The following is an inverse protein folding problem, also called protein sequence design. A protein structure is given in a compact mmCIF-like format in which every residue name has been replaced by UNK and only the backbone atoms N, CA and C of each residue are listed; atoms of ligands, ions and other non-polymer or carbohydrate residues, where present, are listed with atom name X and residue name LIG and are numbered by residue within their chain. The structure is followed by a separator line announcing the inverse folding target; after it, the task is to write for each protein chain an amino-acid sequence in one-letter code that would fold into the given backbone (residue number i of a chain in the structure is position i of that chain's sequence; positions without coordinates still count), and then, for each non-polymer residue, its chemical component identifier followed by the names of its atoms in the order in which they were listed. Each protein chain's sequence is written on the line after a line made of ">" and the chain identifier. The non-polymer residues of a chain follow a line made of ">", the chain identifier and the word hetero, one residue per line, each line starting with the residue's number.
data_IF_250218764252
#
_entry.id   IF_250218764252
#
_cell.length_a   1.000
_cell.length_b   1.000
_cell.length_c   1.000
_cell.angle_alpha   90.00
_cell.angle_beta   90.00
_cell.angle_gamma   90.00
#
_symmetry.space_group_name_H-M   'P 1'
#
loop_
_entity.id
_entity.type
_entity.pdbx_description
1 polymer ?
#
# COMPACT_ATOMS: atom_id res chain seq x y z
N UNK A 1 -76.20 -10.89 -28.80
CA UNK A 1 -75.02 -10.32 -29.61
C UNK A 1 -74.29 -9.52 -28.74
N UNK A 2 -73.32 -9.87 -28.87
CA UNK A 2 -71.86 -9.37 -28.33
C UNK A 2 -70.59 -10.21 -28.68
N UNK A 3 -69.84 -9.56 -29.08
CA UNK A 3 -68.27 -10.60 -29.30
C UNK A 3 -68.03 -10.59 -27.84
N UNK A 4 -67.42 -11.68 -27.72
CA UNK A 4 -65.54 -11.98 -26.96
C UNK A 4 -64.48 -11.70 -27.15
N UNK A 5 -63.98 -10.47 -27.45
CA UNK A 5 -62.77 -10.33 -28.02
C UNK A 5 -61.71 -11.37 -27.48
N UNK A 6 -61.28 -12.72 -27.84
CA UNK A 6 -60.39 -13.19 -27.38
C UNK A 6 -58.32 -12.62 -27.68
N UNK A 7 -58.52 -12.00 -26.29
CA UNK A 7 -57.06 -11.26 -26.29
C UNK A 7 -55.85 -12.58 -26.24
N UNK A 8 -55.14 -12.07 -27.26
CA UNK A 8 -54.05 -13.53 -27.49
C UNK A 8 -52.81 -13.22 -26.29
N UNK A 9 -52.87 -14.23 -25.76
CA UNK A 9 -51.87 -14.01 -24.85
C UNK A 9 -50.04 -14.85 -25.33
N UNK A 10 -49.22 -13.90 -25.53
CA UNK A 10 -48.10 -14.10 -26.00
C UNK A 10 -47.13 -14.74 -25.25
N UNK A 11 -46.97 -16.00 -25.30
CA UNK A 11 -45.97 -16.76 -25.29
C UNK A 11 -44.80 -16.29 -24.75
N UNK A 12 -43.86 -15.49 -24.28
CA UNK A 12 -42.80 -15.17 -23.76
C UNK A 12 -41.56 -16.41 -24.24
N UNK A 13 -41.30 -16.75 -25.12
CA UNK A 13 -40.18 -17.85 -25.32
C UNK A 13 -39.21 -17.29 -24.44
N UNK A 14 -38.98 -17.85 -23.16
CA UNK A 14 -37.70 -17.68 -22.65
C UNK A 14 -36.64 -18.66 -23.26
N UNK A 15 -35.91 -18.38 -24.38
CA UNK A 15 -34.64 -18.86 -25.11
C UNK A 15 -33.83 -19.20 -24.29
N UNK A 16 -33.54 -20.43 -24.00
CA UNK A 16 -32.54 -20.87 -23.00
C UNK A 16 -31.23 -21.45 -23.64
N UNK A 17 -30.72 -19.58 -23.87
CA UNK A 17 -29.19 -19.66 -24.89
C UNK A 17 -28.25 -20.10 -23.18
N UNK A 18 -28.32 -21.05 -23.51
CA UNK A 18 -26.74 -22.41 -22.46
C UNK A 18 -25.70 -21.69 -23.54
N UNK A 19 -25.29 -20.34 -23.49
CA UNK A 19 -23.65 -20.27 -24.25
C UNK A 19 -23.21 -21.28 -23.83
N UNK A 20 -22.68 -22.12 -24.53
CA UNK A 20 -21.89 -23.46 -24.32
C UNK A 20 -19.90 -22.75 -23.33
N UNK A 21 -19.75 -22.62 -22.64
CA UNK A 21 -18.88 -22.05 -22.05
C UNK A 21 -17.47 -22.74 -22.77
N UNK A 22 -16.60 -22.25 -22.99
CA UNK A 22 -15.52 -22.90 -23.50
C UNK A 22 -14.76 -23.63 -23.28
N UNK A 23 -14.65 -24.86 -24.16
CA UNK A 23 -13.64 -26.21 -23.19
C UNK A 23 -11.94 -25.62 -23.54
N UNK A 24 -11.26 -25.03 -22.57
CA UNK A 24 -10.23 -24.39 -22.42
C UNK A 24 -8.95 -25.62 -22.93
N UNK A 25 -7.71 -25.23 -23.40
CA UNK A 25 -6.46 -26.22 -22.91
C UNK A 25 -5.75 -25.02 -22.13
N UNK A 26 -5.25 -25.56 -20.79
CA UNK A 26 -4.28 -25.02 -20.28
C UNK A 26 -3.14 -25.77 -20.33
N UNK A 27 -2.14 -24.70 -20.41
CA UNK A 27 -0.67 -25.65 -21.03
C UNK A 27 -0.59 -25.82 -22.11
N UNK A 28 0.64 -26.73 -22.35
CA UNK A 28 0.75 -27.32 -23.64
C UNK A 28 0.54 -29.22 -23.25
N UNK A 29 0.61 -29.88 -22.09
CA UNK A 29 0.60 -31.04 -21.97
C UNK A 29 -1.16 -31.85 -21.80
N UNK A 30 -2.01 -31.09 -22.78
CA UNK A 30 -3.30 -31.42 -22.62
C UNK A 30 -4.51 -31.85 -21.65
N UNK A 31 -3.83 -30.25 -20.56
CA UNK A 31 -4.79 -30.57 -19.47
C UNK A 31 -5.63 -29.44 -20.04
N UNK A 32 -7.19 -29.94 -20.27
CA UNK A 32 -8.31 -29.13 -20.27
C UNK A 32 -9.43 -29.08 -19.47
N UNK A 33 -9.56 -27.58 -19.63
CA UNK A 33 -10.91 -27.30 -18.45
C UNK A 33 -12.27 -27.05 -18.83
N UNK A 34 -13.04 -27.25 -18.61
CA UNK A 34 -14.61 -26.82 -18.44
C UNK A 34 -15.00 -26.12 -18.09
N UNK A 35 -15.50 -24.82 -17.87
CA UNK A 35 -16.48 -24.09 -16.70
C UNK A 35 -17.72 -24.39 -16.95
N UNK A 36 -18.43 -25.13 -15.81
CA UNK A 36 -19.80 -25.15 -15.86
C UNK A 36 -20.27 -23.86 -15.25
N UNK A 37 -19.71 -23.48 -13.85
CA UNK A 37 -20.14 -22.22 -13.29
C UNK A 37 -18.67 -21.09 -13.00
N UNK A 38 -19.20 -19.45 -13.80
CA UNK A 38 -18.12 -18.43 -13.35
C UNK A 38 -18.14 -18.35 -12.05
N UNK A 39 -16.79 -18.01 -11.70
CA UNK A 39 -16.13 -17.54 -10.31
C UNK A 39 -16.80 -15.77 -10.30
N UNK A 40 -16.72 -15.87 -9.31
CA UNK A 40 -17.58 -13.93 -8.70
C UNK A 40 -16.31 -13.11 -8.10
N UNK A 41 -15.02 -13.37 -8.61
CA UNK A 41 -13.88 -12.92 -8.45
C UNK A 41 -13.23 -12.68 -9.70
N UNK A 42 -12.65 -12.10 -10.13
CA UNK A 42 -11.19 -11.26 -10.94
C UNK A 42 -9.99 -12.25 -10.78
N UNK A 43 -10.08 -12.68 -9.32
CA UNK A 43 -8.21 -13.15 -8.91
C UNK A 43 -7.96 -14.32 -8.78
N UNK A 44 -7.38 -15.16 -9.02
CA UNK A 44 -7.01 -16.47 -8.76
C UNK A 44 -6.10 -16.66 -7.91
N UNK A 45 -5.61 -18.15 -7.17
CA UNK A 45 -4.81 -18.76 -6.68
C UNK A 45 -3.07 -18.27 -7.00
N UNK A 46 -2.63 -18.07 -6.19
CA UNK A 46 -1.18 -18.50 -6.18
C UNK A 46 -0.22 -19.62 -5.63
N UNK A 47 1.02 -19.95 -6.61
CA UNK A 47 1.83 -21.39 -5.49
C UNK A 47 1.84 -20.47 -3.83
N UNK A 48 1.58 -21.66 -3.25
CA UNK A 48 2.06 -21.30 -1.33
C UNK A 48 0.47 -20.75 -0.91
N UNK A 49 -0.39 -20.91 -1.87
CA UNK A 49 -1.70 -20.58 -0.99
C UNK A 49 -2.26 -21.66 -0.77
N UNK A 50 -2.99 -21.67 0.17
CA UNK A 50 -3.90 -22.64 0.83
C UNK A 50 -5.50 -22.77 -0.02
N UNK A 51 -5.90 -23.81 -0.39
CA UNK A 51 -6.71 -24.21 -1.25
C UNK A 51 -7.91 -25.09 -0.81
N UNK A 52 -9.02 -24.10 -0.84
CA UNK A 52 -10.26 -25.47 -0.11
C UNK A 52 -11.22 -25.51 -1.31
N UNK A 53 -10.97 -27.01 -2.11
CA UNK A 53 -11.99 -27.42 -3.13
C UNK A 53 -13.27 -28.41 -2.45
N UNK A 54 -14.34 -28.17 -2.89
CA UNK A 54 -14.81 -29.54 -3.40
C UNK A 54 -14.96 -30.32 -4.66
N UNK A 55 -14.47 -31.74 -4.71
CA UNK A 55 -14.48 -32.45 -5.94
C UNK A 55 -15.20 -33.55 -5.81
N UNK A 56 -15.28 -34.27 -6.94
CA UNK A 56 -15.18 -35.43 -7.68
C UNK A 56 -15.16 -35.93 -8.70
N UNK A 57 -14.14 -37.24 -8.41
CA UNK A 57 -13.43 -37.91 -9.72
C UNK A 57 -13.99 -39.32 -10.26
N UNK A 58 -13.39 -39.26 -11.57
CA UNK A 58 -14.27 -40.46 -12.30
C UNK A 58 -13.13 -40.45 -13.27
N UNK A 59 -13.16 -41.79 -13.66
CA UNK A 59 -11.70 -42.16 -14.90
C UNK A 59 -13.05 -42.00 -15.89
N UNK A 60 -12.32 -42.01 -17.38
CA UNK A 60 -13.04 -41.10 -18.47
C UNK A 60 -14.43 -42.08 -18.98
N UNK A 61 -14.60 -43.22 -19.12
CA UNK A 61 -15.49 -43.95 -19.21
C UNK A 61 -16.43 -44.92 -17.53
N UNK A 62 -16.62 -44.27 -17.03
CA UNK A 62 -16.66 -44.56 -15.43
C UNK A 62 -17.35 -43.88 -14.53
N UNK A 63 -17.95 -44.48 -13.14
CA UNK A 63 -18.63 -43.79 -12.40
C UNK A 63 -17.53 -43.07 -11.07
N UNK A 64 -18.04 -42.28 -10.77
CA UNK A 64 -17.44 -41.06 -10.00
C UNK A 64 -17.13 -42.70 -8.20
N UNK A 65 -16.00 -42.16 -8.29
CA UNK A 65 -14.71 -43.12 -7.61
C UNK A 65 -14.65 -42.47 -5.93
N UNK A 66 -14.32 -41.33 -6.04
CA UNK A 66 -14.06 -40.59 -4.86
C UNK A 66 -14.91 -38.79 -5.37
N UNK A 67 -15.21 -38.70 -3.51
CA UNK A 67 -15.48 -37.13 -3.69
C UNK A 67 -15.83 -36.80 -2.24
N UNK A 68 -15.68 -35.50 -2.11
CA UNK A 68 -15.04 -34.66 -0.92
C UNK A 68 -16.50 -34.07 -0.51
N UNK A 69 -17.84 -34.25 -1.57
CA UNK A 69 -19.11 -34.10 -0.98
C UNK A 69 -19.53 -34.99 -0.06
N UNK A 70 -18.75 -36.30 -0.17
CA UNK A 70 -19.04 -37.50 0.14
C UNK A 70 -18.38 -37.46 1.89
N UNK A 71 -17.91 -37.13 1.83
CA UNK A 71 -16.87 -37.19 3.05
C UNK A 71 -17.09 -35.73 3.72
N UNK A 72 -18.40 -35.43 3.65
CA UNK A 72 -18.73 -33.66 4.03
C UNK A 72 -18.29 -32.46 4.38
N UNK A 73 -16.77 -32.54 3.84
CA UNK A 73 -15.94 -31.41 4.38
C UNK A 73 -15.35 -31.27 2.97
N UNK A 74 -14.61 -29.53 2.62
CA UNK A 74 -13.88 -29.31 1.83
C UNK A 74 -12.50 -30.18 1.88
N UNK A 75 -11.66 -30.56 0.26
CA UNK A 75 -10.45 -31.10 1.01
C UNK A 75 -9.32 -29.62 0.84
N UNK A 76 -8.18 -29.87 1.84
CA UNK A 76 -7.49 -28.81 1.82
C UNK A 76 -5.90 -28.85 1.84
N UNK A 77 -5.43 -27.98 0.83
CA UNK A 77 -4.10 -28.16 0.21
C UNK A 77 -3.31 -27.42 0.39
N UNK A 78 -2.06 -27.19 0.17
CA UNK A 78 -1.27 -25.83 -0.37
C UNK A 78 -0.92 -26.51 -1.95
N UNK A 79 -1.54 -25.04 -3.07
CA UNK A 79 -1.05 -25.02 -4.16
C UNK A 79 0.52 -25.23 -4.36
N UNK A 80 1.11 -25.78 -5.71
CA UNK A 80 2.32 -25.99 -6.22
C UNK A 80 3.24 -26.45 -5.63
N UNK A 81 2.84 -26.65 -4.36
CA UNK A 81 3.89 -27.64 -3.34
C UNK A 81 4.29 -29.24 -3.52
N UNK A 82 3.43 -29.49 -4.43
CA UNK A 82 3.27 -30.93 -4.78
C UNK A 82 2.39 -32.17 -3.60
N UNK A 83 1.42 -31.43 -3.22
CA UNK A 83 1.03 -31.87 -2.23
C UNK A 83 -0.72 -32.68 -2.98
N UNK A 84 -0.79 -32.08 -4.38
CA UNK A 84 -1.59 -33.28 -5.14
C UNK A 84 -0.64 -33.61 -6.31
N UNK A 85 -1.79 -33.76 -7.45
CA UNK A 85 -1.10 -34.04 -9.23
C UNK A 85 -1.50 -33.13 -9.38
N UNK A 86 0.06 -32.75 -10.53
CA UNK A 86 0.33 -31.81 -11.40
C UNK A 86 -0.79 -31.10 -12.15
N UNK A 87 -1.69 -31.84 -12.54
CA UNK A 87 -3.03 -30.96 -13.11
C UNK A 87 -4.05 -30.53 -12.22
N UNK A 88 -3.86 -30.40 -10.83
CA UNK A 88 -4.73 -29.78 -9.83
C UNK A 88 -3.76 -28.64 -10.09
N UNK A 89 -2.46 -28.59 -9.56
CA UNK A 89 -1.80 -27.39 -8.90
C UNK A 89 -1.99 -26.55 -10.63
N UNK A 90 -1.46 -27.11 -11.80
CA UNK A 90 -1.71 -26.11 -12.69
C UNK A 90 -3.51 -25.69 -13.09
N UNK A 91 -4.00 -26.73 -12.85
CA UNK A 91 -5.47 -26.17 -13.30
C UNK A 91 -6.21 -25.01 -11.84
N UNK A 92 -5.84 -25.74 -10.81
CA UNK A 92 -6.41 -24.51 -10.01
C UNK A 92 -5.79 -23.02 -10.31
N UNK A 93 -5.01 -23.04 -10.24
CA UNK A 93 -4.10 -21.53 -9.99
C UNK A 93 -4.77 -21.34 -11.62
N UNK A 94 -5.77 -21.31 -12.20
CA UNK A 94 -6.54 -21.17 -13.49
C UNK A 94 -7.89 -20.47 -12.76
N UNK A 95 -8.38 -20.80 -11.58
CA UNK A 95 -9.73 -21.06 -10.98
C UNK A 95 -9.77 -19.53 -10.35
N UNK A 96 -11.33 -18.90 -10.59
CA UNK A 96 -11.52 -18.36 -9.74
C UNK A 96 -12.62 -18.41 -8.29
N UNK A 97 -12.54 -17.65 -7.16
CA UNK A 97 -13.48 -18.01 -6.10
C UNK A 97 -14.68 -18.39 -6.43
N UNK A 98 -15.36 -19.55 -5.94
CA UNK A 98 -16.87 -19.67 -6.30
C UNK A 98 -17.05 -20.54 -7.88
N UNK A 99 -16.01 -20.65 -8.47
CA UNK A 99 -15.98 -20.97 -9.69
C UNK A 99 -15.89 -22.74 -9.70
N UNK A 100 -17.20 -23.36 -10.64
CA UNK A 100 -17.40 -24.81 -10.80
C UNK A 100 -16.63 -25.21 -12.36
N UNK A 101 -15.77 -25.77 -12.13
CA UNK A 101 -15.05 -26.75 -13.74
C UNK A 101 -15.22 -28.23 -13.66
N UNK A 102 -14.84 -28.44 -15.01
CA UNK A 102 -14.43 -30.06 -15.10
C UNK A 102 -12.96 -30.08 -15.88
N UNK A 103 -12.38 -31.00 -15.13
CA UNK A 103 -10.72 -30.93 -15.34
C UNK A 103 -10.99 -32.23 -16.51
N UNK A 104 -10.26 -32.14 -17.33
CA UNK A 104 -9.55 -33.55 -18.27
C UNK A 104 -8.40 -34.03 -18.08
N UNK A 105 -7.71 -34.30 -17.07
CA UNK A 105 -6.78 -34.33 -16.45
C UNK A 105 -5.64 -35.88 -17.44
N UNK A 106 -4.65 -35.88 -18.44
CA UNK A 106 -3.87 -37.00 -18.87
C UNK A 106 -3.06 -37.37 -17.94
N UNK A 107 -2.54 -39.05 -18.04
CA UNK A 107 -2.07 -39.78 -17.53
C UNK A 107 -0.66 -38.73 -16.87
N UNK A 108 -0.04 -37.95 -17.81
CA UNK A 108 1.21 -37.71 -17.54
C UNK A 108 1.09 -36.29 -16.35
N UNK A 109 -0.22 -35.55 -16.55
CA UNK A 109 -0.35 -34.38 -15.39
C UNK A 109 -1.31 -35.50 -14.57
N UNK A 110 -1.55 -36.59 -14.32
CA UNK A 110 -2.26 -37.22 -12.93
C UNK A 110 -1.32 -38.34 -12.02
N UNK A 111 -1.88 -39.68 -12.47
CA UNK A 111 -0.80 -40.62 -12.13
C UNK A 111 -0.20 -41.60 -12.66
N UNK A 112 0.26 -40.63 -13.61
CA UNK A 112 1.17 -41.42 -15.07
C UNK A 112 0.96 -43.20 -15.46
N UNK A 113 2.24 -43.82 -15.66
CA UNK A 113 1.97 -45.34 -16.23
C UNK A 113 1.91 -46.08 -14.91
N UNK A 114 2.38 -45.43 -13.57
CA UNK A 114 2.14 -46.58 -12.00
C UNK A 114 0.84 -46.55 -12.19
N UNK A 115 -0.13 -45.56 -12.21
CA UNK A 115 -1.16 -45.22 -11.45
C UNK A 115 -1.71 -45.34 -9.94
N UNK A 116 -2.97 -45.56 -9.43
CA UNK A 116 -3.10 -45.79 -8.27
C UNK A 116 -3.74 -46.89 -8.15
N UNK A 117 -3.49 -48.14 -7.87
CA UNK A 117 -4.50 -49.12 -7.95
C UNK A 117 -4.86 -49.87 -6.57
N UNK A 118 -6.21 -49.63 -5.93
CA UNK A 118 -6.99 -50.52 -7.24
C UNK A 118 -8.47 -49.60 -7.71
N UNK A 119 -7.91 -48.55 -7.58
CA UNK A 119 -8.85 -47.44 -8.09
C UNK A 119 -8.60 -46.68 -9.32
N UNK A 120 -7.14 -46.52 -9.39
CA UNK A 120 -6.63 -45.89 -10.74
C UNK A 120 -6.01 -47.27 -11.52
N UNK A 121 -6.15 -47.11 -12.60
CA UNK A 121 -5.33 -47.81 -13.72
C UNK A 121 -4.33 -47.05 -14.94
N UNK A 122 -2.79 -47.81 -14.50
CA UNK A 122 -1.90 -47.48 -15.07
C UNK A 122 -2.27 -46.29 -16.72
N UNK A 123 -1.97 -45.43 -17.14
CA UNK A 123 -2.36 -44.15 -18.06
C UNK A 123 -3.74 -44.19 -18.44
N UNK A 124 -4.04 -43.99 -16.76
CA UNK A 124 -5.94 -43.35 -17.03
C UNK A 124 -5.76 -41.52 -17.23
N UNK A 125 -6.76 -41.47 -18.01
CA UNK A 125 -7.01 -40.33 -18.14
C UNK A 125 -8.47 -40.17 -17.20
N UNK A 126 -7.81 -38.63 -15.87
CA UNK A 126 -8.99 -38.51 -15.00
C UNK A 126 -9.74 -37.61 -15.16
N UNK A 127 -11.39 -37.31 -14.84
CA UNK A 127 -11.89 -36.19 -15.25
C UNK A 127 -12.70 -35.71 -13.53
N UNK A 128 -12.20 -34.71 -13.17
CA UNK A 128 -12.42 -34.13 -11.67
C UNK A 128 -13.64 -33.21 -12.19
N UNK A 129 -14.11 -33.12 -11.25
CA UNK A 129 -15.49 -31.79 -11.49
C UNK A 129 -14.80 -31.23 -10.01
N UNK A 130 -14.60 -30.11 -10.02
CA UNK A 130 -14.03 -29.21 -8.81
C UNK A 130 -14.77 -27.90 -8.73
N UNK A 131 -14.95 -27.51 -7.72
CA UNK A 131 -15.62 -26.47 -7.33
C UNK A 131 -14.48 -25.32 -5.90
N UNK A 132 -14.13 -24.53 -6.70
CA UNK A 132 -12.88 -23.64 -5.40
C UNK A 132 -13.83 -22.96 -5.03
N UNK A 133 -14.17 -23.62 -3.46
CA UNK A 133 -14.77 -22.58 -2.28
C UNK A 133 -13.97 -21.19 -2.13
N UNK A 134 -12.79 -21.01 -1.59
CA UNK A 134 -11.66 -20.21 -1.23
C UNK A 134 -10.20 -20.43 -0.89
N UNK A 135 -9.83 -19.83 -0.91
CA UNK A 135 -7.92 -20.08 -0.60
C UNK A 135 -7.78 -18.78 0.29
N UNK A 136 -6.70 -19.35 1.35
CA UNK A 136 -6.09 -18.19 1.97
C UNK A 136 -4.46 -18.12 1.70
N UNK A 137 -4.45 -16.92 1.60
CA UNK A 137 -3.14 -16.34 1.00
C UNK A 137 -2.16 -16.45 1.59
N UNK A 138 -1.07 -17.41 1.95
CA UNK A 138 -0.10 -17.27 2.71
C UNK A 138 1.21 -16.67 2.49
N UNK A 139 1.67 -15.51 2.94
CA UNK A 139 3.03 -15.04 2.07
C UNK A 139 4.35 -15.06 3.43
N UNK A 140 5.28 -16.08 2.88
CA UNK A 140 6.77 -15.52 3.62
C UNK A 140 7.30 -14.21 3.64
N UNK A 141 6.94 -13.35 4.61
CA UNK A 141 7.05 -11.91 4.62
C UNK A 141 9.15 -11.87 5.01
N UNK A 142 9.36 -12.65 5.35
CA UNK A 142 10.84 -12.76 6.09
C UNK A 142 11.70 -13.82 5.41
N UNK A 143 11.69 -14.16 3.93
CA UNK A 143 12.39 -15.14 2.91
C UNK A 143 12.69 -16.10 3.46
N UNK A 144 12.36 -16.65 4.64
CA UNK A 144 13.57 -18.18 5.08
C UNK A 144 12.00 -18.72 6.43
N UNK A 145 10.93 -18.11 6.30
CA UNK A 145 9.84 -19.09 6.77
C UNK A 145 9.60 -18.65 8.01
N UNK A 146 9.83 -17.60 8.37
CA UNK A 146 9.97 -16.82 9.92
C UNK A 146 9.39 -16.27 10.05
N UNK A 147 8.56 -15.51 9.41
CA UNK A 147 7.35 -14.63 9.45
C UNK A 147 6.29 -15.00 8.24
N UNK A 148 5.71 -15.76 8.69
CA UNK A 148 3.99 -16.37 7.95
C UNK A 148 3.17 -15.41 7.80
N UNK A 149 2.41 -14.75 6.85
CA UNK A 149 1.54 -14.07 6.70
C UNK A 149 0.29 -14.74 6.39
N UNK A 150 -0.87 -14.94 7.11
CA UNK A 150 -2.12 -15.51 6.26
C UNK A 150 -3.18 -14.54 5.92
N UNK A 151 -3.54 -14.13 4.83
CA UNK A 151 -4.52 -12.85 4.88
C UNK A 151 -5.88 -13.73 4.81
N UNK A 152 -6.49 -12.98 6.00
CA UNK A 152 -7.98 -13.85 6.42
C UNK A 152 -9.02 -13.05 5.56
N UNK A 153 -9.04 -11.86 5.58
CA UNK A 153 -9.81 -10.64 4.87
C UNK A 153 -8.77 -9.32 4.55
N UNK A 154 -9.09 -9.08 3.18
CA UNK A 154 -8.22 -8.27 1.87
C UNK A 154 -8.64 -7.44 2.64
N UNK A 155 -7.28 -6.10 2.59
CA UNK A 155 -7.86 -5.04 2.58
C UNK A 155 -8.58 -4.12 1.35
N UNK A 156 -8.31 -2.47 1.38
CA UNK A 156 -8.89 -1.70 0.27
C UNK A 156 -7.89 -1.13 -0.22
N UNK A 157 -8.21 -0.50 -1.50
CA UNK A 157 -7.00 0.39 -2.18
C UNK A 157 -6.07 -0.66 -2.74
N UNK A 158 -4.68 0.45 -2.77
CA UNK A 158 -3.69 -0.07 -3.34
C UNK A 158 -2.72 0.50 -1.94
N UNK A 159 -2.63 0.94 -1.40
CA UNK A 159 -1.59 2.23 -0.52
C UNK A 159 -1.59 1.21 0.38
N UNK A 160 0.07 1.39 0.98
CA UNK A 160 -0.02 0.54 2.04
C UNK A 160 1.36 1.45 3.36
N UNK A 161 0.71 0.95 4.39
CA UNK A 161 2.13 2.42 4.99
C UNK A 161 3.33 2.19 5.00
N UNK A 162 4.05 3.63 5.20
CA UNK A 162 5.21 3.98 5.07
C UNK A 162 6.34 3.66 6.34
N UNK A 163 7.76 3.71 6.56
CA UNK A 163 8.37 3.00 7.56
C UNK A 163 8.07 4.13 8.73
N UNK A 164 7.65 5.52 8.53
CA UNK A 164 7.75 6.85 9.39
C UNK A 164 6.09 7.09 9.51
N UNK A 165 5.23 6.29 9.12
CA UNK A 165 3.95 6.61 9.12
C UNK A 165 3.12 6.01 10.58
N UNK A 166 2.53 6.43 10.70
CA UNK A 166 1.84 5.85 12.02
C UNK A 166 0.43 5.35 12.05
N UNK A 167 0.58 4.36 12.30
CA UNK A 167 -0.73 3.03 12.22
C UNK A 167 -1.42 2.73 13.23
N UNK A 168 -2.66 2.61 13.19
CA UNK A 168 -3.93 2.50 14.01
C UNK A 168 -4.49 0.75 13.70
N UNK A 169 -4.18 -0.14 14.82
CA UNK A 169 -4.14 -1.62 14.68
C UNK A 169 -4.94 -2.18 16.00
N UNK A 170 -5.92 -3.38 15.56
CA UNK A 170 -6.44 -4.06 16.88
C UNK A 170 -5.62 -5.27 16.54
N UNK A 171 -5.66 -5.71 17.59
CA UNK A 171 -4.47 -7.17 17.57
C UNK A 171 -4.93 -7.79 18.79
N UNK A 172 -4.82 -9.40 18.92
CA UNK A 172 -4.33 -10.31 19.69
C UNK A 172 -3.12 -11.16 19.75
N UNK A 173 -2.41 -11.40 20.46
CA UNK A 173 -1.27 -12.25 20.49
C UNK A 173 -1.22 -13.02 21.22
N UNK A 174 -0.99 -14.69 20.68
CA UNK A 174 -0.76 -15.61 21.50
C UNK A 174 -0.05 -16.51 21.00
N UNK A 175 0.04 -17.65 22.10
CA UNK A 175 0.86 -18.83 21.95
C UNK A 175 0.32 -19.42 20.83
N UNK A 176 0.93 -20.59 20.12
CA UNK A 176 0.09 -22.19 19.43
C UNK A 176 -0.66 -22.56 20.02
N UNK A 177 -0.50 -22.78 21.83
CA UNK A 177 -1.90 -23.26 22.41
C UNK A 177 -2.93 -22.37 22.83
N UNK A 178 -3.11 -21.20 22.21
CA UNK A 178 -4.27 -20.62 22.43
C UNK A 178 -3.72 -19.48 23.66
N UNK A 179 -2.59 -19.20 24.60
CA UNK A 179 -2.46 -18.51 25.56
C UNK A 179 -2.45 -17.07 24.77
N UNK A 180 -3.14 -16.24 25.50
CA UNK A 180 -3.31 -14.82 25.38
C UNK A 180 -1.96 -14.32 25.78
N UNK A 181 -1.26 -13.39 25.51
CA UNK A 181 0.15 -13.21 25.98
C UNK A 181 -0.52 -10.74 25.70
N UNK A 182 -0.96 -10.80 24.23
CA UNK A 182 -1.24 -9.41 24.88
C UNK A 182 -2.58 -9.37 23.82
N UNK A 183 -3.56 -8.07 23.98
CA UNK A 183 -4.48 -7.85 23.12
C UNK A 183 -5.16 -6.56 23.70
N UNK A 184 -5.58 -5.80 22.29
CA UNK A 184 -5.71 -4.33 22.10
C UNK A 184 -7.07 -4.54 21.22
N UNK A 185 -8.20 -4.71 21.63
CA UNK A 185 -9.50 -4.80 20.97
C UNK A 185 -10.16 -3.27 20.59
N UNK A 186 -9.75 -2.46 21.22
CA UNK A 186 -10.30 -1.43 21.01
C UNK A 186 -9.64 -0.54 19.67
N UNK A 187 -8.03 -1.04 19.88
CA UNK A 187 -7.32 -0.55 18.67
C UNK A 187 -6.09 0.47 19.68
N UNK A 188 -4.76 0.71 18.83
CA UNK A 188 -3.82 0.90 19.64
C UNK A 188 -3.20 1.67 18.64
N UNK A 189 -2.98 2.72 18.85
CA UNK A 189 -1.60 4.10 17.96
C UNK A 189 -0.66 4.07 17.89
N UNK A 190 0.46 3.66 16.93
CA UNK A 190 1.88 3.44 17.14
C UNK A 190 2.34 4.53 15.73
N UNK A 191 3.86 4.51 16.23
CA UNK A 191 4.68 5.25 15.35
C UNK A 191 5.47 4.10 14.59
N UNK A 192 5.34 4.00 13.12
CA UNK A 192 6.07 2.66 12.54
C UNK A 192 7.97 2.85 12.69
N UNK A 193 7.86 4.33 12.76
CA UNK A 193 9.75 4.38 13.32
C UNK A 193 10.14 4.11 14.63
N UNK A 194 9.27 4.12 15.53
CA UNK A 194 9.63 3.61 16.69
C UNK A 194 9.42 2.06 17.15
N UNK A 195 8.41 1.62 16.10
CA UNK A 195 8.16 0.42 16.04
C UNK A 195 7.32 -0.13 17.15
N UNK A 196 7.13 -1.15 17.52
CA UNK A 196 5.61 -1.83 18.51
C UNK A 196 6.48 -2.75 19.56
N UNK A 197 6.20 -3.34 20.28
CA UNK A 197 6.20 -4.98 20.75
C UNK A 197 6.71 -6.19 20.32
N UNK A 198 5.99 -6.23 18.80
CA UNK A 198 6.47 -7.07 17.89
C UNK A 198 7.08 -6.93 16.83
N UNK A 199 8.48 -6.82 16.44
CA UNK A 199 8.96 -6.36 15.27
C UNK A 199 8.48 -7.04 14.14
N UNK A 200 8.07 -8.20 14.12
CA UNK A 200 7.00 -8.94 12.85
C UNK A 200 6.56 -8.25 12.78
N UNK A 201 5.01 -7.30 13.39
CA UNK A 201 3.75 -6.54 12.99
C UNK A 201 4.20 -5.10 12.00
N UNK A 202 5.80 -4.87 12.10
CA UNK A 202 6.32 -3.55 11.73
C UNK A 202 6.24 -4.39 10.26
N UNK A 203 6.90 -5.00 10.31
CA UNK A 203 7.34 -6.12 8.96
C UNK A 203 6.11 -5.89 8.01
N UNK A 204 5.02 -7.13 8.52
CA UNK A 204 4.04 -6.96 7.94
C UNK A 204 3.15 -5.73 7.75
N UNK A 205 2.94 -5.33 8.28
CA UNK A 205 1.90 -4.07 8.14
C UNK A 205 2.32 -2.95 6.85
N UNK A 206 3.57 -2.71 6.71
CA UNK A 206 3.96 -2.48 5.45
C UNK A 206 3.61 -2.85 4.16
N UNK A 207 3.38 -4.60 4.23
CA UNK A 207 2.45 -5.24 3.01
C UNK A 207 1.04 -5.01 3.44
N UNK A 208 0.56 -4.39 4.43
CA UNK A 208 -0.90 -4.54 4.48
C UNK A 208 -1.61 -3.46 3.80
N UNK A 209 -3.14 -3.25 3.24
CA UNK A 209 -3.87 -2.39 2.83
C UNK A 209 -5.11 -2.04 4.14
N UNK A 210 -5.96 -0.70 3.89
CA UNK A 210 -6.87 -0.66 5.34
C UNK A 210 -7.46 -1.35 5.00
N UNK A 211 -7.84 -1.83 6.50
CA UNK A 211 -8.96 -3.11 6.92
C UNK A 211 -8.24 -4.55 6.77
N UNK A 212 -7.43 -4.96 6.04
CA UNK A 212 -7.21 -5.79 5.34
C UNK A 212 -6.65 -6.46 7.19
N UNK A 213 -7.19 -7.93 7.40
CA UNK A 213 -7.24 -8.94 8.20
C UNK A 213 -6.43 -10.06 8.03
N UNK A 214 -5.41 -10.16 9.14
CA UNK A 214 -4.42 -11.25 8.85
C UNK A 214 -3.83 -12.15 10.27
N UNK A 215 -3.22 -13.20 9.96
CA UNK A 215 -3.09 -14.10 11.53
C UNK A 215 -1.66 -14.10 10.55
N UNK A 216 -0.89 -13.71 11.27
CA UNK A 216 0.68 -14.00 11.45
C UNK A 216 1.47 -14.53 12.15
N UNK A 217 2.43 -15.91 11.71
CA UNK A 217 2.84 -16.57 12.75
C UNK A 217 4.27 -16.38 12.72
N UNK A 218 4.55 -16.50 13.57
CA UNK A 218 6.48 -15.84 13.75
C UNK A 218 7.06 -16.69 14.52
N UNK A 219 7.84 -17.42 14.19
CA UNK A 219 8.99 -18.02 14.26
C UNK A 219 9.77 -17.58 16.04
N UNK A 220 10.56 -18.17 16.94
CA UNK A 220 11.14 -17.43 17.72
C UNK A 220 11.95 -16.55 17.85
N UNK A 221 13.34 -17.22 16.67
CA UNK A 221 14.47 -16.13 16.22
C UNK A 221 13.70 -15.02 15.77
N UNK A 222 12.45 -14.16 15.47
CA UNK A 222 11.44 -12.88 15.00
C UNK A 222 10.91 -12.61 16.37
N UNK A 223 11.03 -12.89 17.48
CA UNK A 223 9.75 -12.04 18.33
C UNK A 223 10.40 -10.39 18.77
N UNK A 224 11.55 -10.85 19.34
CA UNK A 224 12.42 -9.52 19.92
C UNK A 224 13.44 -8.99 18.87
N UNK A 225 13.48 -9.45 18.10
CA UNK A 225 14.73 -8.36 17.13
C UNK A 225 16.15 -8.78 18.01
N UNK A 226 16.93 -7.73 18.30
CA UNK A 226 18.03 -7.76 18.98
C UNK A 226 18.15 -6.72 20.26
N UNK A 227 16.44 -6.84 20.89
CA UNK A 227 16.33 -6.17 22.36
C UNK A 227 16.11 -7.29 23.29
N UNK A 228 16.83 -7.40 24.04
CA UNK A 228 16.52 -7.99 25.21
C UNK A 228 15.02 -7.18 26.36
N UNK A 229 14.13 -7.02 26.01
CA UNK A 229 13.15 -6.63 26.60
C UNK A 229 12.47 -7.31 28.13
N UNK A 230 13.30 -6.71 29.05
CA UNK A 230 12.59 -6.84 30.57
C UNK A 230 11.25 -6.14 31.08
N UNK A 231 10.11 -6.70 30.56
CA UNK A 231 8.77 -6.25 30.82
C UNK A 231 8.26 -7.41 31.45
N UNK A 232 7.72 -7.36 32.41
CA UNK A 232 6.51 -7.95 32.70
C UNK A 232 5.25 -8.55 32.53
N UNK A 233 5.65 -9.44 31.49
CA UNK A 233 4.51 -10.22 30.87
C UNK A 233 5.36 -11.55 29.67
N UNK A 234 6.31 -11.09 29.43
CA UNK A 234 6.52 -11.52 28.32
C UNK A 234 7.54 -13.06 28.49
N UNK A 235 7.82 -13.35 30.00
CA UNK A 235 8.82 -14.14 30.31
C UNK A 235 7.68 -15.41 30.28
N UNK A 236 7.05 -15.68 29.65
CA UNK A 236 6.27 -17.11 29.60
C UNK A 236 6.29 -17.71 28.36
N UNK A 237 7.21 -17.21 27.10
CA UNK A 237 6.98 -18.16 25.64
C UNK A 237 8.01 -19.01 26.19
N UNK A 238 7.93 -20.20 26.13
CA UNK A 238 8.52 -21.00 26.07
C UNK A 238 9.56 -21.14 24.93
N UNK A 239 10.89 -21.36 25.03
CA UNK A 239 11.82 -21.06 23.83
C UNK A 239 11.44 -21.43 22.47
N UNK A 240 10.25 -22.36 22.12
CA UNK A 240 10.26 -23.47 21.11
C UNK A 240 8.84 -23.01 19.97
N UNK A 241 7.89 -22.12 20.62
CA UNK A 241 6.38 -22.09 20.34
C UNK A 241 6.55 -21.08 19.42
N UNK A 242 5.84 -21.30 18.32
CA UNK A 242 5.71 -20.15 17.61
C UNK A 242 4.62 -18.88 18.13
N UNK A 243 4.89 -17.85 17.75
CA UNK A 243 3.83 -16.36 18.48
C UNK A 243 2.58 -16.41 17.18
N UNK A 244 1.34 -16.33 17.90
CA UNK A 244 -0.01 -16.19 16.47
C UNK A 244 -0.02 -14.98 16.91
N UNK A 245 -0.48 -14.20 15.62
CA UNK A 245 -0.79 -12.54 16.04
C UNK A 245 -2.14 -12.69 15.53
N UNK A 246 -3.22 -12.28 15.52
CA UNK A 246 -4.29 -11.66 14.58
C UNK A 246 -4.63 -10.42 14.60
N UNK A 247 -4.14 -9.78 13.65
CA UNK A 247 -4.50 -8.27 13.81
C UNK A 247 -4.74 -7.87 12.21
N UNK A 248 -5.66 -6.46 12.49
CA UNK A 248 -6.34 -5.94 11.86
C UNK A 248 -5.61 -4.40 11.04
N UNK A 249 -5.53 -3.80 10.05
CA UNK A 249 -4.91 -2.31 10.24
C UNK A 249 -6.36 -1.42 9.68
N UNK A 250 -6.62 -0.74 10.60
CA UNK A 250 -7.99 -0.08 10.64
C UNK A 250 -7.21 0.92 9.92
N UNK A 251 -6.27 2.14 9.92
CA UNK A 251 -6.18 2.88 8.96
C UNK A 251 -4.71 3.72 9.41
N UNK A 252 -4.19 4.50 8.65
CA UNK A 252 -2.60 5.08 9.26
C UNK A 252 -2.73 6.90 8.50
N UNK A 253 -1.96 7.42 9.35
CA UNK A 253 -1.91 8.76 8.61
C UNK A 253 -0.45 8.63 8.58
N UNK A 254 -0.61 9.53 7.62
CA UNK A 254 0.75 9.93 6.25
C UNK A 254 1.41 10.56 7.11
N UNK A 255 2.94 9.81 7.23
CA UNK A 255 4.06 10.93 8.04
C UNK A 255 4.92 11.05 6.83
N UNK A 256 5.58 12.48 6.42
CA UNK A 256 6.60 12.33 5.40
C UNK A 256 7.81 13.06 6.29
N UNK A 257 8.58 12.32 5.95
CA UNK A 257 10.33 12.76 6.68
C UNK A 257 10.67 13.63 5.68
N UNK A 258 10.82 15.47 6.11
CA UNK A 258 10.46 15.97 5.19
C UNK A 258 12.32 16.39 5.08
N UNK A 259 13.11 16.16 5.89
CA UNK A 259 14.68 16.35 5.41
C UNK A 259 15.53 14.87 5.15
N UNK A 260 14.75 13.91 5.58
CA UNK A 260 15.40 12.50 5.55
C UNK A 260 16.06 11.74 6.55
N UNK A 261 16.49 12.56 7.65
CA UNK A 261 17.09 12.25 8.76
C UNK A 261 16.04 11.92 10.12
N UNK A 262 14.39 12.09 10.12
CA UNK A 262 13.73 12.39 10.76
C UNK A 262 13.87 12.88 11.91
N UNK A 263 14.11 14.31 11.25
CA UNK A 263 14.30 15.44 12.45
C UNK A 263 12.83 16.69 12.40
N UNK A 264 12.67 16.14 10.93
CA UNK A 264 11.64 17.17 10.78
C UNK A 264 11.02 16.28 9.88
N UNK A 265 9.23 15.85 10.89
CA UNK A 265 8.10 14.92 10.30
C UNK A 265 6.74 15.88 10.34
N UNK A 266 6.40 15.54 8.93
CA UNK A 266 5.01 16.13 8.87
C UNK A 266 4.01 15.16 8.92
N UNK A 267 3.61 15.59 9.56
CA UNK A 267 2.06 14.32 9.89
C UNK A 267 0.76 15.46 9.39
N UNK A 268 0.20 14.48 8.14
CA UNK A 268 -1.21 14.93 7.02
C UNK A 268 -2.41 14.46 8.09
N UNK A 269 -2.84 16.13 8.33
CA UNK A 269 -4.18 15.86 8.75
C UNK A 269 -5.25 16.35 7.93
N UNK A 270 -5.31 16.83 7.35
CA UNK A 270 -6.13 16.93 5.75
C UNK A 270 -5.54 17.93 4.48
N UNK A 271 -5.83 16.64 3.69
CA UNK A 271 -4.98 16.44 2.90
C UNK A 271 -5.04 18.01 1.68
N UNK A 272 -4.63 18.59 0.96
CA UNK A 272 -4.78 19.78 0.20
C UNK A 272 -5.13 19.44 -1.22
N UNK A 273 -5.36 20.35 -2.00
CA UNK A 273 -5.55 20.71 -3.48
C UNK A 273 -4.93 20.95 -4.22
N UNK A 274 -4.78 19.63 -5.16
CA UNK A 274 -3.84 19.91 -7.06
C UNK A 274 -2.51 18.83 -6.25
N UNK A 275 -1.69 19.29 -7.02
CA UNK A 275 -0.27 18.77 -7.04
C UNK A 275 1.01 19.87 -6.67
N UNK A 276 0.20 20.89 -7.09
CA UNK A 276 1.27 21.68 -7.05
C UNK A 276 2.05 22.19 -5.43
N UNK A 277 2.54 22.85 -4.78
CA UNK A 277 3.39 22.95 -3.48
C UNK A 277 4.21 24.42 -3.54
N UNK A 278 4.40 25.11 -2.47
CA UNK A 278 5.63 26.50 -2.77
C UNK A 278 6.81 25.78 -3.18
N UNK A 279 7.76 26.70 -3.91
CA UNK A 279 8.84 26.51 -3.96
C UNK A 279 9.49 28.06 -3.18
N UNK A 280 10.96 27.57 -3.47
CA UNK A 280 12.11 28.99 -3.01
C UNK A 280 11.07 30.02 -3.66
N UNK A 281 11.05 31.73 -2.80
CA UNK A 281 10.49 32.77 -3.95
C UNK A 281 8.97 32.27 -3.56
N UNK A 282 8.01 31.93 -3.21
CA UNK A 282 7.19 31.29 -3.32
C UNK A 282 6.56 32.61 -2.63
N UNK A 283 5.52 33.44 -2.84
CA UNK A 283 4.15 34.20 -1.30
C UNK A 283 3.32 33.02 -0.74
N UNK A 284 3.68 32.21 0.44
CA UNK A 284 3.17 31.42 0.87
C UNK A 284 2.16 32.37 2.27
N UNK A 285 0.84 32.15 2.69
CA UNK A 285 -0.30 32.24 3.06
C UNK A 285 -0.69 31.32 4.13
N UNK A 286 -0.30 31.42 5.32
CA UNK A 286 -0.19 30.24 6.39
C UNK A 286 -1.10 30.67 7.44
N UNK A 287 -0.83 29.71 8.39
CA UNK A 287 -2.17 29.49 9.77
C UNK A 287 -1.25 28.76 10.49
N UNK A 288 -0.23 28.72 11.65
CA UNK A 288 0.27 28.08 12.79
C UNK A 288 0.34 28.36 13.67
N UNK A 289 0.22 27.57 14.73
CA UNK A 289 0.54 27.37 15.85
C UNK A 289 1.70 26.16 16.57
N UNK A 290 2.67 27.71 17.13
CA UNK A 290 4.09 26.52 17.87
C UNK A 290 3.69 26.58 19.24
N UNK A 291 3.70 25.02 19.86
CA UNK A 291 4.04 24.23 20.59
C UNK A 291 5.17 24.00 21.14
N UNK A 292 5.39 23.42 22.39
CA UNK A 292 6.56 22.90 23.17
C UNK A 292 6.06 21.35 23.30
N UNK A 293 6.80 20.33 23.73
CA UNK A 293 6.54 19.34 24.03
C UNK A 293 5.38 18.82 25.50
N UNK A 294 5.27 19.97 26.30
CA UNK A 294 4.44 20.21 27.10
C UNK A 294 2.90 20.62 26.88
N UNK A 295 3.15 21.04 25.56
CA UNK A 295 1.81 21.59 24.95
C UNK A 295 1.47 23.15 25.09
N UNK A 296 2.96 23.98 26.09
CA UNK A 296 2.54 25.56 26.26
C UNK A 296 2.81 26.05 24.62
N UNK A 297 1.96 26.65 24.34
CA UNK A 297 2.06 27.40 23.17
C UNK A 297 3.18 28.79 22.83
N UNK A 298 4.39 28.54 22.22
CA UNK A 298 5.26 29.65 22.45
C UNK A 298 4.97 31.06 21.26
N UNK A 299 4.27 30.40 20.03
CA UNK A 299 4.22 30.89 19.46
C UNK A 299 2.56 30.77 18.05
N UNK A 300 1.70 32.06 17.89
CA UNK A 300 1.04 32.12 16.84
C UNK A 300 0.93 33.08 15.48
N UNK A 301 0.76 32.78 14.72
CA UNK A 301 1.17 33.48 13.37
C UNK A 301 -0.44 32.92 12.14
N UNK A 302 -1.03 34.52 11.92
CA UNK A 302 -2.07 33.98 11.32
C UNK A 302 -3.42 33.74 12.12
N UNK A 303 -4.64 33.70 11.27
CA UNK A 303 -5.89 33.53 11.55
C UNK A 303 -6.60 33.11 10.30
N UNK A 304 -7.62 32.49 10.19
CA UNK A 304 -8.57 31.89 8.73
C UNK A 304 -9.00 33.42 8.25
N UNK A 305 -9.18 34.83 8.94
CA UNK A 305 -9.42 35.75 8.43
C UNK A 305 -8.77 36.66 7.80
N UNK A 306 -7.32 36.34 8.65
CA UNK A 306 -6.07 37.21 8.21
C UNK A 306 -4.77 36.24 7.81
N UNK A 307 -4.57 35.52 6.93
CA UNK A 307 -3.48 34.60 7.31
C UNK A 307 -2.03 35.01 7.23
N UNK A 308 -1.02 34.71 7.93
CA UNK A 308 -0.03 35.14 7.46
C UNK A 308 0.62 35.02 6.39
N UNK A 309 1.35 36.37 5.76
CA UNK A 309 1.88 36.22 4.19
C UNK A 309 3.67 36.07 4.37
N UNK A 310 4.38 35.24 3.86
CA UNK A 310 5.59 35.01 3.84
C UNK A 310 6.29 34.97 2.96
N UNK A 311 7.49 34.80 2.52
CA UNK A 311 7.89 34.39 1.24
C UNK A 311 9.24 33.10 1.65
N UNK A 312 8.34 31.82 0.57
CA UNK A 312 9.29 31.08 1.42
C UNK A 312 10.95 31.20 1.10
N UNK A 313 11.97 30.79 2.27
CA UNK A 313 13.29 30.33 1.91
C UNK A 313 14.22 31.89 1.95
N UNK A 314 13.29 32.84 3.13
CA UNK A 314 13.37 34.06 2.89
C UNK A 314 13.64 34.51 4.69
N UNK A 315 13.98 33.39 5.32
CA UNK A 315 14.35 33.42 6.79
C UNK A 315 13.31 33.93 7.79
N UNK A 316 12.23 34.16 7.79
CA UNK A 316 10.71 35.31 8.25
C UNK A 316 10.58 34.25 9.44
N UNK A 317 10.29 32.60 9.04
CA UNK A 317 10.30 31.45 9.95
C UNK A 317 11.10 31.24 10.18
N UNK A 318 10.72 29.82 11.03
CA UNK A 318 11.87 28.75 11.17
C UNK A 318 12.56 27.56 9.79
N UNK A 319 13.62 27.52 9.89
CA UNK A 319 13.84 26.68 8.59
C UNK A 319 13.47 25.46 8.26
N UNK A 320 13.28 24.96 9.28
CA UNK A 320 12.52 23.58 9.50
C UNK A 320 11.19 23.39 9.22
N UNK A 321 10.19 24.30 9.54
CA UNK A 321 9.04 24.60 9.29
C UNK A 321 8.98 25.29 7.84
N UNK A 322 9.44 26.42 7.49
CA UNK A 322 9.61 26.24 5.83
C UNK A 322 9.48 25.19 5.13
N UNK A 323 10.85 24.41 5.32
CA UNK A 323 11.09 23.31 4.44
C UNK A 323 9.96 22.47 4.13
N UNK A 324 9.11 22.41 5.67
CA UNK A 324 7.86 21.35 5.79
C UNK A 324 6.64 21.93 4.78
N UNK A 325 6.27 23.39 4.95
CA UNK A 325 5.46 24.05 4.34
C UNK A 325 5.57 24.05 2.25
N UNK A 326 7.24 24.53 1.90
CA UNK A 326 7.37 23.69 0.66
C UNK A 326 6.92 22.57 0.44
N UNK A 327 6.76 21.55 1.09
CA UNK A 327 5.95 20.38 0.82
C UNK A 327 4.37 20.07 0.74
N UNK A 328 3.53 21.54 1.28
CA UNK A 328 2.40 21.35 1.66
C UNK A 328 1.76 21.34 0.57
N UNK A 329 0.46 21.49 0.25
CA UNK A 329 -0.36 21.88 -0.71
C UNK A 329 -1.46 22.74 -0.48
N UNK A 330 -2.02 23.63 -1.26
CA UNK A 330 -3.11 24.52 -1.25
C UNK A 330 -4.27 24.05 -0.18
N UNK A 331 -4.34 24.30 0.71
CA UNK A 331 -5.73 24.03 1.98
C UNK A 331 -5.06 22.81 2.43
N UNK A 332 -4.05 22.26 2.52
CA UNK A 332 -3.31 21.20 2.96
C UNK A 332 -3.11 21.89 4.35
N UNK A 333 -3.81 20.56 6.04
CA UNK A 333 -3.20 20.96 7.46
C UNK A 333 -2.15 19.61 7.58
N UNK A 334 -1.41 20.16 8.64
CA UNK A 334 -0.54 19.13 8.90
C UNK A 334 0.07 19.86 9.92
N UNK A 335 0.44 18.62 11.13
CA UNK A 335 1.65 18.66 12.42
C UNK A 335 2.52 18.48 11.96
N UNK A 336 3.76 19.21 11.99
CA UNK A 336 4.86 19.14 11.69
C UNK A 336 5.83 19.03 13.03
N UNK A 337 6.45 18.24 13.44
CA UNK A 337 7.34 17.91 14.60
C UNK A 337 8.97 18.31 14.64
N UNK A 338 9.67 18.64 15.31
CA UNK A 338 10.93 19.32 14.99
C UNK A 338 11.86 18.77 15.90
N UNK A 339 12.42 17.46 15.81
CA UNK A 339 13.18 17.36 16.62
C UNK A 339 14.00 18.03 17.59
N UNK A 340 14.98 18.53 17.09
CA UNK A 340 16.56 19.39 17.57
C UNK A 340 15.94 20.26 18.87
N UNK A 341 14.48 21.10 17.90
CA UNK A 341 14.26 22.45 18.71
C UNK A 341 12.79 21.75 20.02
N UNK A 342 12.69 20.05 20.29
CA UNK A 342 11.55 19.66 21.32
C UNK A 342 10.33 20.44 20.92
N UNK A 343 9.73 21.09 19.57
CA UNK A 343 8.56 21.74 18.87
C UNK A 343 7.68 21.26 18.01
N UNK A 344 6.43 21.36 18.44
CA UNK A 344 5.17 20.76 17.31
C UNK A 344 4.58 22.13 16.98
N UNK A 345 4.82 21.90 15.56
CA UNK A 345 4.15 23.23 15.18
C UNK A 345 2.41 22.36 14.34
N UNK A 346 1.26 23.26 14.61
CA UNK A 346 -0.04 23.38 14.29
C UNK A 346 -0.14 23.71 12.76
N UNK A 347 -0.10 23.48 11.54
CA UNK A 347 0.37 24.46 10.15
C UNK A 347 -1.22 23.94 9.15
N UNK A 348 -1.61 25.35 8.70
CA UNK A 348 -2.36 24.93 7.31
C UNK A 348 -2.21 26.41 6.71
N UNK A 349 -1.24 25.64 5.39
CA UNK A 349 -1.11 26.41 4.34
C UNK A 349 -2.82 26.58 3.27
N UNK A 350 -3.02 28.26 3.47
CA UNK A 350 -4.12 28.28 3.03
C UNK A 350 -4.30 28.54 1.76
N UNK A 351 -2.84 29.55 1.06
CA UNK A 351 -2.79 29.93 -0.22
C UNK A 351 -0.96 29.93 -0.80
N UNK A 352 -0.81 30.27 -1.73
CA UNK A 352 0.52 30.24 -2.10
C UNK A 352 0.47 30.52 -3.65
N UNK A 353 1.74 31.76 -4.11
CA UNK A 353 1.93 32.41 -5.47
C UNK A 353 3.28 32.08 -5.74
N UNK A 354 3.57 31.10 -7.19
CA UNK A 354 5.00 31.15 -7.54
C UNK A 354 5.05 32.53 -8.13
N UNK A 355 6.12 32.78 -7.96
CA UNK A 355 7.09 33.43 -8.86
C UNK A 355 7.02 32.66 -10.26
N UNK A 356 7.63 33.72 -11.47
CA UNK A 356 7.45 32.99 -12.76
C UNK A 356 8.73 32.47 -12.85
N UNK A 357 9.28 31.17 -12.78
CA UNK A 357 10.80 31.00 -13.14
C UNK A 357 11.61 31.45 -13.66
N UNK A 358 12.84 32.03 -13.45
CA UNK A 358 13.60 32.39 -13.86
C UNK A 358 13.77 32.44 -15.85
N UNK A 359 14.05 30.99 -15.46
CA UNK A 359 13.82 30.59 -17.32
C UNK A 359 13.19 30.52 -18.06
N UNK A 360 11.74 30.72 -17.56
CA UNK A 360 10.68 31.46 -18.48
C UNK A 360 10.43 33.21 -18.30
N UNK A 361 11.54 33.93 -18.08
CA UNK A 361 11.57 35.05 -17.79
C UNK A 361 12.18 35.78 -19.58
N UNK A 362 11.57 36.93 -19.72
CA UNK A 362 13.18 37.57 -20.85
C UNK A 362 14.04 38.07 -19.86
N UNK A 363 14.47 38.61 -21.09
CA UNK A 363 15.98 39.69 -20.66
C UNK A 363 15.45 40.30 -19.72
N UNK A 364 14.51 41.29 -20.10
CA UNK A 364 14.06 42.67 -19.12
C UNK A 364 13.64 42.23 -17.99
N UNK A 365 12.59 41.15 -17.72
CA UNK A 365 12.47 40.91 -16.45
C UNK A 365 13.38 40.01 -15.94
N UNK A 366 14.21 39.68 -15.96
CA UNK A 366 15.52 38.99 -15.47
C UNK A 366 16.32 40.13 -14.72
N UNK A 367 16.46 40.96 -15.12
CA UNK A 367 17.37 42.37 -15.23
C UNK A 367 16.61 42.74 -14.47
N UNK A 368 15.39 43.17 -14.11
CA UNK A 368 14.42 43.74 -13.14
C UNK A 368 14.34 42.70 -11.97
N UNK A 369 14.11 41.05 -11.82
CA UNK A 369 14.15 40.47 -10.81
C UNK A 369 15.70 40.72 -9.78
N UNK A 370 16.97 40.82 -10.61
CA UNK A 370 18.17 40.91 -10.35
C UNK A 370 18.35 42.15 -8.97
N UNK A 371 17.55 43.19 -9.85
CA UNK A 371 17.87 44.56 -8.81
C UNK A 371 17.21 44.51 -7.82
N UNK A 372 16.01 44.00 -8.18
CA UNK A 372 14.84 43.94 -6.83
C UNK A 372 15.52 43.07 -5.62
N UNK A 373 16.08 41.59 -6.12
CA UNK A 373 17.15 40.94 -5.01
C UNK A 373 18.01 41.57 -4.63
N UNK A 374 18.83 42.55 -5.14
CA UNK A 374 20.05 42.79 -4.85
C UNK A 374 19.82 44.20 -3.92
N UNK A 375 18.46 44.83 -4.10
CA UNK A 375 17.71 46.03 -3.22
C UNK A 375 17.49 45.57 -1.34
N UNK A 376 16.78 43.92 -1.81
CA UNK A 376 16.28 43.41 -0.57
C UNK A 376 17.01 43.03 -0.19
N UNK A 377 18.32 42.52 -1.02
CA UNK A 377 19.91 41.85 -0.14
C UNK A 377 20.18 43.48 0.64
N UNK A 378 20.24 44.22 0.30
CA UNK A 378 21.17 45.66 0.28
C UNK A 378 20.03 45.91 1.88
N UNK A 379 19.34 46.08 2.13
CA UNK A 379 17.96 46.13 3.05
C UNK A 379 18.34 45.43 4.31
N UNK A 380 18.39 43.90 4.12
CA UNK A 380 18.54 42.79 5.35
C UNK A 380 20.34 42.96 5.89
N UNK A 381 21.26 43.51 4.69
CA UNK A 381 22.53 43.62 5.01
C UNK A 381 22.45 45.26 6.10
N UNK A 382 21.81 45.76 5.77
CA UNK A 382 21.86 47.05 6.72
C UNK A 382 21.28 46.71 8.36
N UNK A 383 20.42 46.04 7.94
CA UNK A 383 19.25 45.67 9.12
C UNK A 383 19.93 44.35 9.86
N UNK A 384 21.13 43.97 9.61
CA UNK A 384 22.19 43.31 10.57
C UNK A 384 21.67 41.43 10.24
N UNK A 385 20.79 41.50 9.33
CA UNK A 385 20.99 39.80 8.70
C UNK A 385 21.94 39.37 8.16
N UNK A 386 22.42 39.02 8.30
CA UNK A 386 23.50 39.13 7.23
C UNK A 386 23.90 37.11 6.80
N UNK A 387 22.85 36.46 7.17
CA UNK A 387 22.41 35.44 6.58
C UNK A 387 21.50 35.60 5.35
N UNK A 388 20.52 36.07 6.00
CA UNK A 388 19.20 36.69 4.85
C UNK A 388 20.06 37.14 3.75
N UNK A 389 20.93 38.10 4.05
CA UNK A 389 21.34 38.80 2.89
C UNK A 389 22.56 37.85 2.02
N UNK A 390 23.08 37.46 2.55
CA UNK A 390 23.91 36.92 1.54
C UNK A 390 23.17 35.72 0.63
N UNK A 391 21.81 35.14 1.41
CA UNK A 391 21.54 33.83 0.45
C UNK A 391 20.86 34.80 -0.52
N UNK A 392 20.20 36.09 -0.50
CA UNK A 392 19.60 37.61 -1.93
C UNK A 392 20.67 37.37 -2.74
N UNK A 393 22.18 37.48 -2.35
CA UNK A 393 22.87 37.73 -2.87
C UNK A 393 23.43 36.58 -3.80
N UNK A 394 23.49 35.25 -3.80
CA UNK A 394 23.85 33.85 -3.84
C UNK A 394 22.92 33.90 -4.83
N UNK A 395 21.84 34.47 -5.04
CA UNK A 395 20.56 34.18 -5.55
C UNK A 395 20.46 35.15 -6.56
N UNK A 396 21.10 36.59 -6.80
CA UNK A 396 21.26 37.60 -7.65
C UNK A 396 22.77 36.93 -8.54
N UNK A 397 23.46 36.58 -8.04
CA UNK A 397 24.94 35.95 -8.79
C UNK A 397 24.51 34.75 -9.36
N UNK A 398 23.32 33.44 -9.33
CA UNK A 398 22.99 32.67 -10.24
C UNK A 398 22.46 33.19 -11.26
N UNK A 399 21.26 34.33 -10.92
CA UNK A 399 20.24 34.67 -12.41
C UNK A 399 21.39 35.43 -13.44
N UNK A 400 22.19 36.37 -12.93
CA UNK A 400 23.46 36.98 -13.72
C UNK A 400 24.69 35.97 -14.36
N UNK A 401 24.81 34.79 -13.93
CA UNK A 401 25.23 34.05 -14.39
C UNK A 401 24.31 33.33 -15.54
N UNK A 402 23.24 32.88 -15.37
CA UNK A 402 22.09 32.57 -16.28
C UNK A 402 21.82 33.48 -17.57
N UNK A 403 22.02 34.76 -17.21
CA UNK A 403 22.03 35.83 -18.22
C UNK A 403 23.30 35.49 -19.09
N UNK A 404 24.62 35.77 -18.54
CA UNK A 404 25.99 35.80 -19.10
C UNK A 404 25.99 34.59 -20.31
N UNK A 405 25.73 33.47 -19.57
CA UNK A 405 26.07 31.84 -20.27
C UNK A 405 25.24 31.86 -21.13
N UNK A 406 23.60 32.45 -21.25
CA UNK A 406 22.89 32.69 -22.53
C UNK A 406 23.39 33.84 -23.41
N UNK A 407 23.92 34.85 -22.72
CA UNK A 407 24.62 35.60 -23.97
C UNK A 407 25.81 35.23 -24.75
N UNK A 408 26.41 34.49 -24.20
CA UNK A 408 27.73 33.79 -24.69
C UNK A 408 27.04 33.07 -25.70
N UNK A 409 26.38 32.10 -25.02
CA UNK A 409 26.11 31.44 -26.26
C UNK A 409 25.33 32.01 -27.80
N UNK A 410 24.53 32.75 -27.51
CA UNK A 410 24.59 33.72 -28.80
C UNK A 410 25.44 34.39 -29.22
N UNK A 411 26.13 34.64 -28.82
CA UNK A 411 27.57 35.43 -29.35
C UNK A 411 28.20 34.55 -30.22
N UNK A 412 28.48 32.82 -29.69
CA UNK A 412 29.24 32.21 -30.17
C UNK A 412 28.54 31.40 -31.29
N UNK A 413 26.71 31.60 -31.56
CA UNK A 413 26.05 30.82 -32.84
C UNK A 413 26.08 32.11 -33.66
N UNK A 414 26.34 32.95 -33.22
CA UNK A 414 26.41 34.45 -34.36
C UNK A 414 27.87 34.49 -35.08
N UNK A 415 28.36 33.85 -34.32
CA UNK A 415 30.20 34.42 -34.97
C UNK A 415 30.72 32.36 -35.71
N UNK A 416 29.15 31.48 -35.41
CA UNK A 416 29.75 30.46 -35.99
C UNK A 416 28.51 30.52 -37.84
N UNK A 417 28.42 31.46 -37.99
CA UNK A 417 27.78 32.12 -38.92
C UNK A 417 28.66 32.86 -39.90
#
# INVERSE_FOLDING_TARGET
>A
MGDFNSKKINKVNFGNDIQELPNREIGKEGLRKKILQKGNSWKTPFPGDEIQVHYRVKLQDGEYFDSSYDKGKPFTFKLGQGEVIKGWDEGLATMKKSEKAIFTIPPNLGYGEIGSLPLIPPNSTLIFEIELVSWNSIRDISGDGGILKKIIKEGEGWATPKDVDEVLVKYVASTEDGKILSKFEDGIEFSLLEGHLYPAMKKCIRTMRKGEIVELTVKPAYYFGNSSFDGDGIGILQSNSNLIIHFELISWKIVVDVTGDNKVLKKLIKVGEGYDHPIEGSLAKVIYIGKHEDGTVFERKGSDEEPFEYVCSEGQINDSLDRAIMTMRKGEAATVTISSDSVLYEIKLVDFNKEKPFWKMDTKEKLEACEKIKNEGNVLFKDGNFQCASRKYDKECNIVFIILECSNYYRALICAQ
#
